data_IF_500260998843
#
_entry.id   IF_500260998843
#
_cell.length_a   1.000
_cell.length_b   1.000
_cell.length_c   1.000
_cell.angle_alpha   90.00
_cell.angle_beta   90.00
_cell.angle_gamma   90.00
#
_symmetry.space_group_name_H-M   'P 1'
#
loop_
_entity.id
_entity.type
_entity.pdbx_description
1 polymer ?
#
# COMPACT_ATOMS: atom_id res chain seq x y z
N UNK A 1 17.25 7.64 6.04
CA UNK A 1 16.98 7.10 7.01
C UNK A 1 15.65 6.55 6.48
N UNK A 2 16.00 5.03 7.14
CA UNK A 2 14.65 4.25 6.90
C UNK A 2 13.47 4.39 8.17
N UNK A 3 12.73 4.25 7.49
CA UNK A 3 10.84 4.57 8.17
C UNK A 3 10.65 3.01 9.28
N UNK A 4 9.84 3.39 9.74
CA UNK A 4 9.62 1.63 10.76
C UNK A 4 8.98 0.66 9.51
N UNK A 5 9.00 1.01 8.43
CA UNK A 5 8.42 -0.26 7.08
C UNK A 5 9.85 -0.89 6.61
N UNK A 6 10.98 -0.31 7.54
CA UNK A 6 12.22 -0.75 6.44
C UNK A 6 12.55 -0.05 5.35
N UNK A 7 11.56 1.00 4.91
CA UNK A 7 11.63 1.54 3.73
C UNK A 7 12.52 3.20 3.86
N UNK A 8 13.54 3.41 2.55
CA UNK A 8 13.98 4.59 2.84
C UNK A 8 12.70 6.04 2.71
N UNK A 9 12.80 7.26 3.67
CA UNK A 9 12.07 7.68 3.59
C UNK A 9 11.53 8.38 2.22
N UNK A 10 12.32 8.96 1.16
CA UNK A 10 12.20 9.12 0.23
C UNK A 10 11.29 7.69 -0.80
N UNK A 11 11.29 6.42 -0.07
CA UNK A 11 10.76 5.77 -1.34
C UNK A 11 9.06 5.27 -0.68
N UNK A 12 9.08 5.87 0.75
CA UNK A 12 7.62 5.96 1.01
C UNK A 12 6.94 7.46 0.90
N UNK A 13 7.60 8.35 0.41
CA UNK A 13 7.06 9.33 0.22
C UNK A 13 7.08 9.39 -1.13
N UNK A 14 7.81 9.05 -1.97
CA UNK A 14 7.20 8.03 -3.66
C UNK A 14 6.22 7.45 -3.82
N UNK A 15 6.05 6.74 -2.76
CA UNK A 15 4.65 5.78 -2.44
C UNK A 15 3.27 6.69 -2.36
N UNK A 16 4.02 7.64 -1.42
CA UNK A 16 2.18 8.08 -0.24
C UNK A 16 2.36 9.13 -1.55
N UNK A 17 2.93 9.88 -3.03
CA UNK A 17 2.88 11.27 -3.81
C UNK A 17 2.19 10.03 -4.90
N UNK A 18 2.64 8.98 -5.29
CA UNK A 18 2.02 8.34 -6.11
C UNK A 18 0.62 7.69 -5.96
N UNK A 19 -0.01 7.17 -5.06
CA UNK A 19 -1.25 6.95 -4.60
C UNK A 19 -1.90 8.23 -4.28
N UNK A 20 -1.53 9.38 -4.09
CA UNK A 20 -2.05 10.88 -3.93
C UNK A 20 -2.04 11.00 -5.16
N UNK A 21 -2.04 10.38 -6.16
CA UNK A 21 -2.71 11.06 -7.58
C UNK A 21 -3.78 10.55 -8.11
N UNK A 22 -4.00 9.34 -7.36
CA UNK A 22 -5.70 8.83 -7.45
C UNK A 22 -6.88 9.24 -6.63
N UNK A 23 -7.18 10.17 -6.93
CA UNK A 23 -8.49 10.80 -6.17
C UNK A 23 -9.78 10.16 -5.57
N UNK A 24 -9.82 9.02 -6.29
CA UNK A 24 -10.41 7.29 -5.53
C UNK A 24 -10.02 7.06 -4.41
N UNK A 25 -9.23 7.05 -4.28
CA UNK A 25 -8.16 6.79 -3.00
C UNK A 25 -8.06 7.16 -2.03
N UNK A 26 -9.28 7.41 -0.77
CA UNK A 26 -9.19 7.96 0.32
C UNK A 26 -8.41 8.03 1.62
N UNK A 27 -7.70 6.81 1.91
CA UNK A 27 -7.21 6.54 2.60
C UNK A 27 -6.34 5.02 1.84
N UNK A 28 -5.35 4.80 2.33
CA UNK A 28 -3.69 3.94 2.12
C UNK A 28 -3.46 3.50 3.61
N UNK A 29 -3.00 2.54 3.76
CA UNK A 29 -2.26 1.76 4.79
C UNK A 29 -1.24 0.73 4.07
N UNK A 30 0.24 0.51 4.93
CA UNK A 30 0.85 -0.64 4.54
C UNK A 30 0.45 -1.72 5.72
N UNK A 31 0.37 -3.18 5.74
CA UNK A 31 -0.07 -4.29 6.33
C UNK A 31 1.35 -5.41 6.26
N UNK A 32 0.51 -6.10 6.54
CA UNK A 32 1.72 -8.00 6.39
C UNK A 32 3.26 -7.43 7.17
N UNK A 33 4.18 -8.16 6.52
CA UNK A 33 5.21 -7.95 7.21
C UNK A 33 5.52 -6.87 7.48
N UNK A 34 5.94 -6.08 6.69
CA UNK A 34 6.05 -4.47 6.58
C UNK A 34 5.68 -3.73 7.65
N UNK A 35 4.27 -4.05 8.23
CA UNK A 35 3.67 -3.05 9.01
C UNK A 35 3.83 -3.91 10.44
N UNK A 36 4.08 -5.45 10.52
CA UNK A 36 4.45 -5.93 11.81
C UNK A 36 6.02 -5.80 12.18
N UNK A 37 6.94 -5.48 11.34
CA UNK A 37 7.90 -5.31 11.48
C UNK A 37 8.91 -7.01 11.77
N UNK A 38 8.29 -7.74 10.81
CA UNK A 38 9.02 -9.11 10.99
C UNK A 38 9.44 -9.09 9.40
N UNK A 39 9.59 -7.84 8.48
CA UNK A 39 9.94 -7.88 7.25
C UNK A 39 11.27 -8.02 7.67
N UNK A 40 11.77 -8.79 5.93
CA UNK A 40 13.49 -9.60 5.95
C UNK A 40 13.39 -8.16 4.55
N UNK A 41 15.30 -8.10 4.13
CA UNK A 41 15.17 -7.44 3.10
C UNK A 41 15.09 -8.21 2.29
N UNK A 42 13.91 -7.05 1.23
CA UNK A 42 13.23 -7.11 0.07
C UNK A 42 11.70 -8.07 0.04
N UNK A 43 11.50 -7.47 1.35
CA UNK A 43 10.29 -8.55 1.58
C UNK A 43 9.18 -7.46 1.02
N UNK A 44 7.82 -8.28 -0.32
CA UNK A 44 7.16 -7.29 -0.85
C UNK A 44 6.33 -5.98 -0.06
N UNK A 45 6.00 -4.87 -0.28
CA UNK A 45 5.17 -4.36 0.41
C UNK A 45 3.59 -4.21 0.55
N UNK A 46 3.05 -4.33 1.06
CA UNK A 46 1.23 -4.84 1.15
C UNK A 46 0.75 -3.06 1.17
N UNK A 47 0.04 -2.87 0.59
CA UNK A 47 -0.94 -1.78 0.65
C UNK A 47 -2.39 -1.91 0.43
N UNK A 48 -3.15 -1.91 1.35
CA UNK A 48 -4.35 -1.68 1.48
C UNK A 48 -4.83 -0.30 1.01
N UNK A 49 -6.09 -0.17 0.37
CA UNK A 49 -6.46 1.40 -0.43
C UNK A 49 -8.06 1.18 0.18
N UNK A 50 -8.62 2.16 0.40
CA UNK A 50 -9.92 2.79 0.69
C UNK A 50 -10.55 3.32 -0.20
N UNK A 51 -11.73 3.45 -0.38
CA UNK A 51 -12.54 3.83 -1.08
C UNK A 51 -14.02 3.92 -2.20
N UNK A 52 -14.65 4.97 -2.20
CA UNK A 52 -15.41 3.65 -2.77
C UNK A 52 -16.02 3.72 -4.28
N UNK A 53 -15.03 4.49 -4.69
CA UNK A 53 -14.66 4.87 -6.37
C UNK A 53 -13.92 4.01 -7.02
N UNK A 54 -12.99 3.30 -6.43
CA UNK A 54 -11.92 2.16 -6.47
C UNK A 54 -12.24 1.03 -7.36
N UNK A 55 -11.81 1.10 -8.58
CA UNK A 55 -12.26 0.04 -9.20
C UNK A 55 -10.64 -1.18 -9.73
N UNK A 56 -11.21 -1.84 -10.30
CA UNK A 56 -9.91 -3.14 -10.78
C UNK A 56 -9.12 -1.96 -11.62
N UNK A 57 -9.39 -1.15 -12.58
CA UNK A 57 -8.51 -0.07 -13.19
C UNK A 57 -7.42 0.44 -12.31
N UNK A 58 -8.31 1.46 -10.58
CA UNK A 58 -7.46 1.78 -10.02
C UNK A 58 -6.00 0.92 -9.50
N UNK A 59 -6.59 -0.24 -9.31
CA UNK A 59 -5.41 -1.36 -8.91
C UNK A 59 -4.84 -1.54 -9.65
N UNK A 60 -4.63 -1.41 -11.01
CA UNK A 60 -3.82 -1.92 -12.04
C UNK A 60 -3.13 -1.26 -12.47
N UNK A 61 -3.81 0.31 -12.47
CA UNK A 61 -2.89 1.65 -12.72
C UNK A 61 -1.89 1.52 -11.82
N UNK A 62 -2.12 1.71 -10.12
CA UNK A 62 -1.29 2.24 -9.07
C UNK A 62 -0.60 1.00 -9.27
N UNK A 63 -1.02 -0.31 -9.47
CA UNK A 63 0.37 -1.27 -9.78
C UNK A 63 1.68 -1.27 -10.43
N UNK A 64 0.47 -0.98 -11.81
CA UNK A 64 2.06 -0.20 -12.80
C UNK A 64 2.75 0.70 -12.71
N UNK A 65 2.15 1.74 -11.72
CA UNK A 65 2.93 3.45 -11.65
C UNK A 65 4.24 2.50 -10.30
N UNK A 66 3.74 1.62 -9.68
CA UNK A 66 4.65 1.52 -8.02
C UNK A 66 6.04 0.33 -8.64
N UNK A 67 5.43 -0.37 -9.78
CA UNK A 67 6.62 -1.48 -9.92
C UNK A 67 6.89 -0.98 -11.72
N UNK A 68 6.37 -0.88 -12.14
CA UNK A 68 7.06 -0.55 -13.57
C UNK A 68 7.68 1.10 -14.05
N UNK A 69 6.85 1.54 -13.28
CA UNK A 69 7.65 3.14 -13.71
C UNK A 69 8.36 3.51 -12.53
N UNK A 70 8.79 3.02 -11.37
CA UNK A 70 9.42 3.50 -10.09
C UNK A 70 10.94 2.65 -10.27
N UNK A 71 11.52 3.37 -9.74
CA UNK A 71 12.88 3.00 -9.59
C UNK A 71 13.38 2.03 -8.34
N UNK A 72 12.05 1.90 -7.40
CA UNK A 72 12.14 0.58 -6.34
C UNK A 72 12.20 -0.84 -6.73
N UNK A 73 13.21 -1.19 -5.84
CA UNK A 73 13.39 -2.76 -6.41
C UNK A 73 12.18 -3.83 -5.62
N UNK A 74 10.98 -3.43 -5.39
CA UNK A 74 10.24 -3.88 -4.22
C UNK A 74 8.93 -4.60 -5.71
N UNK A 75 8.91 -5.71 -4.99
CA UNK A 75 6.86 -6.12 -5.73
C UNK A 75 5.69 -5.27 -4.54
N UNK A 76 4.77 -4.95 -4.81
CA UNK A 76 3.52 -4.48 -3.96
C UNK A 76 2.61 -5.30 -4.36
N UNK A 77 1.82 -5.92 -3.28
CA UNK A 77 0.81 -6.87 -3.61
C UNK A 77 -0.83 -5.55 -2.75
N UNK A 78 -1.52 -4.80 -3.96
CA UNK A 78 -2.38 -4.12 -3.75
C UNK A 78 -3.71 -4.47 -3.14
N UNK A 79 -4.20 -4.24 -2.10
CA UNK A 79 -5.24 -4.66 -2.10
C UNK A 79 -6.50 -3.16 -1.91
N UNK A 80 -7.87 -3.68 -2.72
CA UNK A 80 -9.06 -2.97 -2.30
C UNK A 80 -10.05 -3.32 -0.92
N UNK A 81 -9.60 -2.54 0.24
CA UNK A 81 -9.78 -3.15 1.30
C UNK A 81 -11.37 -2.72 1.05
N UNK A 82 -11.76 -2.01 0.51
CA UNK A 82 -13.64 -1.52 0.87
C UNK A 82 -14.48 -2.41 -0.15
N UNK A 83 -14.32 -3.06 -1.11
CA UNK A 83 -14.57 -4.24 -1.75
C UNK A 83 -14.52 -5.52 -1.44
N UNK A 84 -13.67 -5.70 -0.54
CA UNK A 84 -13.03 -6.98 -0.20
C UNK A 84 -14.29 -7.61 0.25
N UNK A 85 -14.88 -9.04 0.28
CA UNK A 85 -15.22 -9.54 0.65
C UNK A 85 -14.46 -10.91 1.74
N UNK A 86 -13.13 -10.63 1.33
CA UNK A 86 -12.33 -11.75 2.56
C UNK A 86 -12.14 -11.25 4.03
N UNK A 87 -13.20 -11.81 4.76
CA UNK A 87 -12.89 -11.09 6.36
C UNK A 87 -11.93 -11.28 7.22
N UNK A 88 -10.88 -12.17 7.26
CA UNK A 88 -9.82 -12.40 7.52
C UNK A 88 -8.93 -11.69 7.20
N UNK A 89 -8.94 -11.38 5.87
CA UNK A 89 -7.67 -10.32 5.86
C UNK A 89 -7.79 -8.71 6.11
N UNK A 90 -9.30 -8.71 5.74
CA UNK A 90 -9.70 -7.22 6.20
C UNK A 90 -9.31 -6.94 7.94
N UNK A 91 -10.06 -8.12 8.50
CA UNK A 91 -9.22 -7.98 10.23
C UNK A 91 -7.88 -8.18 10.07
N UNK A 92 -7.15 -8.86 9.68
CA UNK A 92 -5.79 -8.49 9.60
C UNK A 92 -5.34 -7.20 9.16
N UNK A 93 -5.65 -6.52 8.36
CA UNK A 93 -5.31 -5.02 7.87
C UNK A 93 -5.84 -3.94 9.17
N UNK A 94 -7.22 -4.13 9.75
CA UNK A 94 -7.68 -3.43 10.76
C UNK A 94 -6.44 -3.89 11.82
N UNK A 95 -5.67 -4.36 12.29
CA UNK A 95 -5.24 -4.94 13.56
C UNK A 95 -3.90 -4.38 13.31
N UNK A 96 -3.16 -4.98 11.89
CA UNK A 96 -1.92 -4.19 11.59
C UNK A 96 -1.55 -3.22 11.36
N UNK A 97 -2.75 -2.60 10.40
CA UNK A 97 -2.27 -1.47 9.19
C UNK A 97 -1.85 -0.17 9.57
N UNK A 98 -0.66 0.63 9.19
CA UNK A 98 -0.38 1.52 9.57
C UNK A 98 -0.83 2.84 8.45
N UNK A 99 -1.59 3.81 8.63
CA UNK A 99 -2.20 5.05 7.81
C UNK A 99 -0.91 5.47 6.96
N UNK A 100 -0.56 5.55 5.90
CA UNK A 100 0.45 6.33 5.43
C UNK A 100 0.21 7.10 4.39
N UNK A 101 -1.54 7.43 4.02
CA UNK A 101 -2.16 8.60 3.35
C UNK A 101 -3.72 8.44 3.81
N UNK A 102 -4.16 9.95 4.38
CA UNK A 102 -5.69 10.09 4.93
C UNK A 102 -6.41 11.22 4.45
N UNK A 103 -7.22 11.21 3.63
CA UNK A 103 -7.60 12.51 3.27
C UNK A 103 -9.38 12.95 2.88
#
# INVERSE_FOLDING_TARGET
>A
METIFGLAERDLAYIVAVIGEFPEIRKAAIFGSRAKGTFKKGSDIDIAIFGEAISFTTIASLHERLEEESPMPYLFDIVDYTHSTHQELKQHIERVGKIILER
#
